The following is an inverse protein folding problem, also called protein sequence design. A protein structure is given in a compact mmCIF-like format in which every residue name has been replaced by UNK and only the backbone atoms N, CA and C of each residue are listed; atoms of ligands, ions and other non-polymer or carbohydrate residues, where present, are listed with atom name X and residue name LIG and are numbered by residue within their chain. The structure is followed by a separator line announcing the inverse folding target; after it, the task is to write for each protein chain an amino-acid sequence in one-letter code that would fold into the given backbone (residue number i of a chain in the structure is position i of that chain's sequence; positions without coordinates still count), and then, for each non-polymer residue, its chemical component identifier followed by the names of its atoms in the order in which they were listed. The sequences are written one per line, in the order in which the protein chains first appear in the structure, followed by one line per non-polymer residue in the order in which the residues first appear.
data_IF_445431340164
#
_entry.id   IF_445431340164
#
_cell.length_a   1.000
_cell.length_b   1.000
_cell.length_c   1.000
_cell.angle_alpha   90.00
_cell.angle_beta   90.00
_cell.angle_gamma   90.00
#
_symmetry.space_group_name_H-M   'P 1'
#
loop_
_entity.id
_entity.type
_entity.pdbx_description
1 polymer ?
#
# COMPACT_ATOMS: atom_id res chain seq x y z
N UNK A 1 -11.98 0.02 42.53
CA UNK A 1 -12.15 0.68 41.20
C UNK A 1 -11.79 0.19 40.13
N UNK A 2 -12.83 -1.16 39.46
CA UNK A 2 -11.54 -1.32 38.41
C UNK A 2 -12.86 -1.89 37.50
N UNK A 3 -12.68 -1.80 36.65
CA UNK A 3 -14.10 -1.60 35.57
C UNK A 3 -13.55 -1.29 34.10
N UNK A 4 -13.17 -2.26 33.11
CA UNK A 4 -12.97 -2.22 31.77
C UNK A 4 -11.54 -1.54 31.13
N UNK A 5 -10.76 -2.36 31.13
CA UNK A 5 -10.42 -2.64 29.77
C UNK A 5 -10.97 -3.94 29.33
N UNK A 6 -12.03 -3.19 28.57
CA UNK A 6 -12.75 -4.22 27.65
C UNK A 6 -11.50 -4.19 26.47
N UNK A 7 -11.45 -5.29 26.20
CA UNK A 7 -10.42 -5.59 24.92
C UNK A 7 -11.28 -4.78 23.54
N UNK A 8 -10.45 -3.84 23.28
CA UNK A 8 -10.79 -3.48 21.84
C UNK A 8 -10.23 -4.49 20.76
N UNK A 9 -11.31 -5.21 20.23
CA UNK A 9 -10.82 -6.14 19.20
C UNK A 9 -10.12 -5.33 18.01
N UNK A 10 -9.11 -5.41 17.79
CA UNK A 10 -8.22 -3.98 16.60
C UNK A 10 -10.09 -3.77 15.89
N UNK A 11 -10.30 -2.58 15.76
CA UNK A 11 -11.13 -1.83 14.94
C UNK A 11 -10.89 -1.23 13.94
N UNK A 12 -9.69 -1.07 13.79
CA UNK A 12 -8.64 -0.54 12.65
C UNK A 12 -7.57 -1.08 12.64
N UNK A 13 -7.56 -1.57 11.50
CA UNK A 13 -5.86 -2.20 11.13
C UNK A 13 -4.56 -0.87 10.89
N UNK A 14 -5.22 0.46 10.18
CA UNK A 14 -4.45 1.75 10.52
C UNK A 14 -5.35 2.83 10.76
N UNK A 15 -4.71 3.68 11.40
CA UNK A 15 -5.61 4.76 12.33
C UNK A 15 -4.64 6.13 12.72
N UNK A 16 -4.97 7.20 11.57
CA UNK A 16 -4.47 8.45 11.89
C UNK A 16 -5.57 9.95 12.40
N UNK A 17 -5.13 10.56 13.41
CA UNK A 17 -5.85 11.31 13.85
C UNK A 17 -5.48 12.41 14.03
N UNK A 18 -5.90 13.64 13.39
CA UNK A 18 -5.82 15.03 13.92
C UNK A 18 -4.43 15.17 12.95
N UNK A 19 -3.77 14.48 12.05
CA UNK A 19 -2.26 14.83 11.81
C UNK A 19 -2.35 15.99 11.02
N UNK A 20 -1.15 16.56 11.24
CA UNK A 20 -0.85 18.03 10.58
C UNK A 20 0.69 17.55 10.40
N UNK A 21 1.39 18.07 9.19
CA UNK A 21 2.70 18.34 9.00
C UNK A 21 3.02 19.80 7.89
N UNK A 22 3.56 20.62 8.05
CA UNK A 22 4.34 21.71 7.54
C UNK A 22 6.02 21.07 6.61
N UNK A 23 5.63 21.75 5.38
CA UNK A 23 7.14 22.09 5.05
C UNK A 23 7.53 23.47 4.76
N UNK A 24 8.49 24.23 5.08
CA UNK A 24 9.00 25.57 4.72
C UNK A 24 7.36 26.29 4.72
N UNK A 25 6.96 26.28 6.39
CA UNK A 25 5.59 27.60 6.22
C UNK A 25 3.79 26.58 5.49
N UNK A 26 4.60 25.93 4.08
CA UNK A 26 3.22 25.08 3.56
C UNK A 26 2.87 24.13 4.45
N UNK A 27 2.05 23.84 4.63
CA UNK A 27 1.17 22.92 5.19
C UNK A 27 0.23 21.60 4.05
N UNK A 28 1.19 21.33 4.23
CA UNK A 28 0.74 19.48 3.65
C UNK A 28 -0.10 19.02 3.59
N UNK A 29 -0.31 18.46 5.23
CA UNK A 29 -1.73 18.03 5.85
C UNK A 29 -2.11 18.94 7.08
N UNK A 30 -3.48 18.63 6.85
CA UNK A 30 -3.77 19.97 7.53
C UNK A 30 -4.74 19.05 8.38
N UNK A 31 -4.64 18.81 9.70
CA UNK A 31 -5.42 17.83 10.53
C UNK A 31 -6.62 16.85 9.99
N UNK A 32 -5.54 16.06 9.30
CA UNK A 32 -5.92 14.52 8.43
C UNK A 32 -6.37 13.69 9.48
N UNK A 33 -7.83 13.27 9.39
CA UNK A 33 -7.83 11.79 9.92
C UNK A 33 -8.01 10.59 9.08
N UNK A 34 -7.99 9.34 9.17
CA UNK A 34 -8.20 8.57 7.69
C UNK A 34 -8.45 7.23 9.13
N UNK A 35 -9.25 6.18 8.63
CA UNK A 35 -9.18 5.10 9.57
C UNK A 35 -9.55 3.86 8.45
N UNK A 36 -8.49 3.07 8.80
CA UNK A 36 -8.62 1.52 7.61
C UNK A 36 -8.94 0.30 8.32
N UNK A 37 -9.79 -0.24 8.52
CA UNK A 37 -10.24 -1.52 9.35
C UNK A 37 -9.76 -2.85 8.41
N UNK A 38 -9.36 -3.94 8.99
CA UNK A 38 -8.58 -5.05 8.66
C UNK A 38 -9.53 -5.59 7.80
N UNK A 39 -8.47 -5.92 6.47
CA UNK A 39 -9.25 -6.20 5.12
C UNK A 39 -10.37 -5.20 4.20
N UNK A 40 -10.17 -3.95 4.80
CA UNK A 40 -10.37 -2.87 4.08
C UNK A 40 -9.43 -2.61 3.01
N UNK A 41 -9.80 -2.32 1.91
CA UNK A 41 -9.71 -2.01 0.63
C UNK A 41 -9.93 -0.73 0.32
N UNK A 42 -8.84 0.58 -0.01
CA UNK A 42 -9.46 2.19 0.29
C UNK A 42 -8.86 2.75 -0.96
N UNK A 43 -9.16 3.25 -1.48
CA UNK A 43 -8.70 4.09 -2.63
C UNK A 43 -8.75 5.41 -2.33
N UNK A 44 -7.56 6.34 -2.48
CA UNK A 44 -7.15 7.65 -2.40
C UNK A 44 -7.02 8.66 -3.28
N UNK A 45 -7.87 9.46 -3.54
CA UNK A 45 -8.15 10.34 -4.94
C UNK A 45 -7.50 11.48 -4.34
N UNK A 46 -7.32 12.79 -5.26
CA UNK A 46 -7.43 14.39 -5.15
C UNK A 46 -5.99 14.46 -6.28
N UNK A 47 -6.53 15.76 -6.53
CA UNK A 47 -5.63 16.79 -7.10
C UNK A 47 -4.17 16.74 -7.01
N UNK A 48 -2.73 16.65 -7.57
CA UNK A 48 -1.77 16.91 -7.20
C UNK A 48 -1.54 18.07 -6.41
N UNK A 49 -0.50 17.64 -5.14
CA UNK A 49 -0.33 18.85 -4.10
C UNK A 49 -1.31 18.66 -3.06
N UNK A 50 -2.32 17.07 -3.49
CA UNK A 50 -3.53 16.93 -2.07
C UNK A 50 -3.26 16.72 -0.83
N UNK A 51 -1.74 15.97 -0.63
CA UNK A 51 -1.60 15.34 0.13
C UNK A 51 -0.93 14.04 0.41
N UNK A 52 -1.19 13.38 -0.82
CA UNK A 52 -0.93 11.87 -1.12
C UNK A 52 -0.12 11.26 -0.36
N UNK A 53 1.11 12.07 -1.62
CA UNK A 53 2.01 11.12 -1.04
C UNK A 53 2.93 11.45 0.32
N UNK A 54 2.17 12.64 1.10
CA UNK A 54 3.09 12.84 2.17
C UNK A 54 2.23 12.25 3.19
N UNK A 55 0.93 11.68 2.93
CA UNK A 55 0.51 10.83 3.63
C UNK A 55 1.03 10.03 3.78
N UNK A 56 1.29 8.95 2.42
CA UNK A 56 1.81 7.95 2.84
C UNK A 56 3.42 7.64 3.19
N UNK A 57 4.18 9.07 2.76
CA UNK A 57 5.15 9.26 4.09
C UNK A 57 5.20 9.44 5.41
N UNK A 58 4.06 9.96 5.70
CA UNK A 58 3.69 9.62 7.06
C UNK A 58 3.34 8.34 7.64
N UNK A 59 2.69 7.83 7.03
CA UNK A 59 2.41 6.20 7.41
C UNK A 59 3.05 5.35 7.58
N UNK A 60 4.51 5.51 6.88
CA UNK A 60 5.35 4.80 6.57
C UNK A 60 6.88 5.50 7.57
N UNK A 61 6.60 6.26 8.26
CA UNK A 61 7.41 6.86 9.07
C UNK A 61 8.92 7.86 8.36
N UNK A 62 8.91 7.80 7.16
CA UNK A 62 9.64 8.53 5.93
C UNK A 62 9.49 10.11 6.40
N UNK A 63 8.47 10.31 7.01
CA UNK A 63 8.05 12.18 7.08
C UNK A 63 7.62 12.01 8.82
N UNK A 64 7.86 12.59 9.59
CA UNK A 64 7.05 12.83 11.32
C UNK A 64 6.04 14.15 10.99
N UNK A 65 5.07 13.80 11.31
CA UNK A 65 3.80 14.56 11.57
C UNK A 65 4.37 15.87 12.83
N UNK A 66 4.13 17.06 12.64
CA UNK A 66 3.77 18.19 13.50
C UNK A 66 3.23 18.08 14.53
N UNK A 67 1.25 17.35 13.81
CA UNK A 67 0.78 16.87 15.04
C UNK A 67 0.19 16.20 15.18
N UNK A 68 -0.61 15.43 16.09
CA UNK A 68 -1.27 14.10 15.54
C UNK A 68 -0.52 12.49 15.48
N UNK A 69 -1.45 11.38 15.37
CA UNK A 69 -0.93 9.91 16.08
C UNK A 69 -1.37 9.51 14.61
N UNK A 70 -0.70 8.61 14.14
CA UNK A 70 -0.70 7.05 13.36
C UNK A 70 -0.40 6.15 13.71
N UNK A 71 -1.82 5.34 14.49
CA UNK A 71 -1.74 3.95 14.94
C UNK A 71 -1.85 3.16 14.03
N UNK A 72 -0.74 1.96 13.93
CA UNK A 72 -1.50 0.19 13.23
C UNK A 72 -2.15 -0.30 14.70
N UNK A 73 -2.97 -1.15 14.55
CA UNK A 73 -3.68 -2.10 15.25
C UNK A 73 -3.76 -1.17 16.58
N UNK A 74 -4.57 -0.14 16.45
CA UNK A 74 -5.11 0.59 17.46
C UNK A 74 -4.07 1.19 18.64
N UNK A 75 -2.67 0.39 19.04
CA UNK A 75 -2.02 0.68 20.25
C UNK A 75 -0.61 1.25 19.73
N UNK A 76 0.00 0.63 18.34
CA UNK A 76 1.27 0.60 18.09
C UNK A 76 1.76 2.76 17.37
N UNK A 77 2.45 3.14 17.62
CA UNK A 77 2.25 4.36 17.45
C UNK A 77 3.86 4.41 15.98
N UNK A 78 3.13 4.40 14.90
CA UNK A 78 4.30 4.72 14.09
C UNK A 78 5.31 6.01 13.90
N UNK A 79 4.22 6.92 14.43
CA UNK A 79 5.30 8.16 14.11
C UNK A 79 6.62 8.12 15.17
N UNK A 80 6.54 6.88 15.76
CA UNK A 80 8.17 7.03 16.86
C UNK A 80 8.87 5.75 15.86
N UNK A 81 8.31 5.47 15.12
CA UNK A 81 9.69 4.12 14.21
C UNK A 81 9.84 4.87 12.70
N UNK A 82 11.18 4.25 12.79
CA UNK A 82 11.61 4.73 10.77
C UNK A 82 11.02 3.91 10.00
N UNK A 83 11.45 3.66 8.49
CA UNK A 83 10.77 3.59 7.35
C UNK A 83 10.78 1.81 7.47
N UNK A 84 11.94 1.31 8.28
CA UNK A 84 12.57 -0.28 7.88
C UNK A 84 11.90 -0.58 9.04
N UNK A 85 11.38 0.05 10.91
CA UNK A 85 11.00 -0.23 11.42
C UNK A 85 9.36 -0.43 11.31
N UNK A 86 8.60 0.42 10.96
CA UNK A 86 7.27 0.57 10.14
C UNK A 86 7.20 -0.59 9.09
N UNK A 87 8.04 -0.91 8.48
CA UNK A 87 7.64 -2.22 7.25
C UNK A 87 8.56 -3.70 8.28
N UNK A 88 9.00 -3.57 8.99
CA UNK A 88 9.25 -4.65 9.83
C UNK A 88 7.89 -5.20 10.66
N UNK A 89 7.32 -3.56 11.61
CA UNK A 89 5.93 -3.99 12.32
C UNK A 89 4.37 -4.92 11.32
N UNK A 90 4.57 -4.39 9.83
CA UNK A 90 3.69 -4.90 9.27
C UNK A 90 3.28 -3.97 7.88
N UNK A 91 3.29 -2.84 7.86
CA UNK A 91 3.04 -1.96 7.01
C UNK A 91 3.87 -1.99 5.66
N UNK A 92 3.70 -2.08 4.54
CA UNK A 92 4.49 -2.88 3.40
C UNK A 92 3.63 -1.26 2.68
N UNK A 93 4.63 -0.54 1.96
CA UNK A 93 4.42 0.35 0.29
C UNK A 93 5.35 -0.16 -0.73
N UNK A 94 4.90 -0.33 -1.64
CA UNK A 94 5.19 -0.28 -2.96
C UNK A 94 5.40 1.31 -3.08
N UNK A 95 7.31 1.42 -3.75
CA UNK A 95 7.20 2.69 -4.26
C UNK A 95 7.00 3.04 -5.41
N UNK A 96 7.55 4.04 -5.99
CA UNK A 96 6.66 4.39 -7.53
C UNK A 96 8.45 4.23 -8.72
N UNK A 97 9.55 3.82 -7.92
CA UNK A 97 10.80 3.46 -8.27
C UNK A 97 10.68 1.91 -8.20
N UNK A 98 11.17 1.29 -9.22
CA UNK A 98 11.11 0.35 -9.30
C UNK A 98 12.14 -0.66 -8.68
N UNK A 99 11.74 -1.54 -8.22
CA UNK A 99 12.68 -2.34 -6.66
C UNK A 99 13.08 -3.74 -7.03
N UNK A 100 12.55 -4.15 -8.29
CA UNK A 100 12.74 -5.08 -9.34
C UNK A 100 14.60 -5.75 -9.69
N UNK A 101 15.31 -6.64 -9.14
CA UNK A 101 16.76 -6.77 -9.18
C UNK A 101 16.60 -7.49 -10.84
N UNK A 102 16.36 -6.49 -11.68
CA UNK A 102 16.46 -6.94 -13.34
C UNK A 102 17.68 -8.18 -13.67
N UNK A 103 18.70 -7.81 -13.32
CA UNK A 103 19.93 -9.14 -13.75
C UNK A 103 19.48 -10.86 -12.95
N UNK A 104 18.42 -10.56 -11.77
CA UNK A 104 17.98 -11.88 -11.82
C UNK A 104 16.26 -12.51 -11.83
N UNK A 105 16.08 -13.50 -11.85
CA UNK A 105 14.94 -13.85 -12.42
C UNK A 105 13.85 -14.17 -11.31
N UNK A 106 12.89 -13.87 -11.99
CA UNK A 106 11.63 -13.60 -11.12
C UNK A 106 11.55 -14.35 -9.77
N UNK A 107 11.90 -15.74 -10.15
CA UNK A 107 11.50 -16.35 -8.64
C UNK A 107 12.71 -15.89 -7.99
N UNK A 108 14.20 -15.72 -8.11
CA UNK A 108 15.01 -15.10 -7.60
C UNK A 108 14.88 -13.66 -6.96
N UNK A 109 13.93 -12.72 -7.32
CA UNK A 109 13.49 -11.68 -6.76
C UNK A 109 12.45 -12.05 -5.67
N UNK A 110 11.57 -12.85 -5.53
CA UNK A 110 10.46 -13.20 -4.57
C UNK A 110 11.57 -14.21 -3.48
N UNK A 111 12.38 -14.79 -3.71
CA UNK A 111 13.03 -15.59 -2.99
C UNK A 111 13.90 -14.60 -1.90
N UNK A 112 14.61 -13.45 -2.29
CA UNK A 112 15.48 -12.60 -1.88
C UNK A 112 14.41 -11.56 -0.96
N UNK A 113 12.63 -11.08 -1.54
CA UNK A 113 12.15 -10.42 -0.89
C UNK A 113 11.23 -11.38 0.05
N UNK A 114 11.53 -12.88 0.63
CA UNK A 114 10.89 -13.52 1.65
C UNK A 114 11.42 -13.26 2.71
N UNK A 115 10.08 -12.81 3.70
CA UNK A 115 10.42 -12.36 5.03
C UNK A 115 11.33 -13.74 6.08
N UNK A 116 12.38 -13.31 6.69
CA UNK A 116 13.02 -13.80 7.28
C UNK A 116 14.20 -13.57 8.27
N UNK A 117 14.93 -14.27 9.04
CA UNK A 117 16.41 -13.85 9.52
C UNK A 117 17.37 -14.49 8.61
N UNK A 118 17.67 -13.86 7.35
CA UNK A 118 18.88 -14.36 7.10
C UNK A 118 19.88 -13.93 6.88
N UNK A 119 20.50 -14.52 8.15
CA UNK A 119 22.31 -13.78 8.26
C UNK A 119 22.81 -13.96 6.80
N UNK A 120 23.56 -12.91 6.30
CA UNK A 120 24.56 -12.92 5.18
C UNK A 120 25.00 -14.17 4.60
N UNK A 121 25.44 -14.49 5.87
CA UNK A 121 26.06 -15.99 5.56
C UNK A 121 25.05 -17.74 5.51
N UNK A 122 23.61 -17.62 5.47
CA UNK A 122 23.08 -18.50 5.69
C UNK A 122 22.48 -18.40 4.06
N UNK A 123 21.85 -17.21 3.61
CA UNK A 123 22.14 -16.50 2.25
C UNK A 123 22.65 -17.28 0.95
N UNK A 124 24.20 -17.71 1.45
CA UNK A 124 24.87 -18.48 0.48
C UNK A 124 25.20 -19.84 0.86
N UNK A 125 25.00 -20.52 1.78
CA UNK A 125 24.92 -21.64 2.15
C UNK A 125 23.81 -22.95 2.19
N UNK A 126 22.29 -22.01 2.47
CA UNK A 126 21.46 -22.58 2.46
C UNK A 126 20.14 -23.02 1.23
N UNK A 127 20.21 -24.30 0.85
CA UNK A 127 19.15 -24.58 0.29
C UNK A 127 17.74 -23.87 0.63
N UNK A 128 16.97 -23.61 -0.06
CA UNK A 128 15.21 -23.07 0.36
C UNK A 128 14.61 -24.04 1.31
N UNK A 129 13.86 -23.76 2.06
CA UNK A 129 13.06 -25.08 2.65
C UNK A 129 11.99 -25.51 1.43
N UNK A 130 11.60 -26.75 1.94
CA UNK A 130 10.12 -27.18 0.89
C UNK A 130 9.39 -26.05 1.18
N UNK A 131 9.08 -25.54 2.68
CA UNK A 131 8.08 -24.27 2.66
C UNK A 131 8.17 -22.87 2.00
N UNK A 132 9.47 -22.73 2.00
CA UNK A 132 9.69 -21.41 1.49
C UNK A 132 9.76 -21.21 -0.30
N UNK A 133 9.52 -23.02 -0.85
CA UNK A 133 9.63 -23.28 -2.10
C UNK A 133 8.18 -22.65 -2.40
N UNK A 134 7.35 -23.55 -1.29
CA UNK A 134 5.66 -23.21 -1.50
C UNK A 134 5.36 -22.34 -1.28
N UNK A 135 5.78 -21.18 -0.52
CA UNK A 135 5.25 -19.98 -0.22
C UNK A 135 5.48 -18.67 -1.78
N UNK A 136 7.06 -19.44 -1.87
CA UNK A 136 7.46 -18.65 -3.93
C UNK A 136 6.19 -19.19 -4.77
N UNK A 137 5.72 -20.39 -4.93
CA UNK A 137 5.11 -20.66 -6.12
C UNK A 137 3.59 -20.04 -5.85
N UNK A 138 3.03 -19.83 -4.27
CA UNK A 138 1.61 -19.46 -4.12
C UNK A 138 1.95 -17.83 -4.28
N UNK A 139 3.06 -17.19 -4.49
CA UNK A 139 2.73 -15.48 -4.45
C UNK A 139 2.86 -15.80 -5.79
N UNK A 140 3.49 -16.48 -6.54
CA UNK A 140 4.07 -16.73 -8.31
C UNK A 140 2.71 -17.16 -8.43
N UNK A 141 1.61 -17.95 -8.52
CA UNK A 141 0.36 -18.09 -9.16
C UNK A 141 -0.60 -16.81 -8.66
N UNK A 142 -0.17 -16.35 -6.95
CA UNK A 142 -1.07 -15.06 -7.31
C UNK A 142 -1.06 -13.91 -8.17
N UNK A 143 0.42 -13.78 -8.54
CA UNK A 143 0.87 -12.45 -9.35
C UNK A 143 0.95 -12.68 -10.77
N UNK A 144 0.19 -14.00 -10.88
CA UNK A 144 0.33 -14.88 -12.28
C UNK A 144 1.46 -14.44 -13.35
N UNK A 145 2.61 -14.89 -12.53
CA UNK A 145 3.87 -15.31 -13.43
C UNK A 145 4.58 -16.53 -12.96
N UNK A 146 3.73 -17.27 -12.72
CA UNK A 146 4.39 -18.68 -12.26
C UNK A 146 5.28 -19.19 -13.83
N UNK A 147 4.32 -18.83 -14.99
CA UNK A 147 5.25 -19.72 -16.13
C UNK A 147 5.98 -19.04 -16.71
N UNK A 148 6.87 -18.19 -15.54
CA UNK A 148 8.01 -16.87 -16.16
C UNK A 148 8.78 -16.85 -15.04
N UNK A 149 8.78 -17.89 -14.43
CA UNK A 149 9.20 -18.20 -13.03
C UNK A 149 10.63 -17.82 -13.07
N UNK A 150 11.71 -18.93 -14.06
CA UNK A 150 12.79 -19.14 -14.49
C UNK A 150 13.30 -17.58 -15.51
N UNK A 151 12.35 -16.67 -15.88
CA UNK A 151 12.84 -15.73 -16.98
C UNK A 151 13.74 -14.64 -16.25
N UNK A 152 14.37 -13.70 -16.83
CA UNK A 152 14.73 -12.71 -16.45
C UNK A 152 14.11 -11.79 -16.01
N UNK A 153 13.96 -10.88 -15.12
CA UNK A 153 13.17 -10.14 -14.57
C UNK A 153 13.40 -8.39 -15.21
N UNK A 154 14.53 -8.11 -16.10
CA UNK A 154 14.71 -7.25 -17.75
C UNK A 154 13.67 -7.95 -18.61
N UNK A 155 13.33 -9.08 -18.63
CA UNK A 155 12.74 -9.33 -19.87
C UNK A 155 10.90 -9.17 -19.55
N UNK A 156 10.44 -9.18 -18.15
CA UNK A 156 8.94 -8.86 -18.54
C UNK A 156 8.76 -7.35 -19.12
N UNK A 157 7.17 -7.57 -19.27
CA UNK A 157 6.85 -6.32 -19.49
C UNK A 157 6.49 -5.22 -18.45
N UNK A 158 6.02 -4.04 -18.37
CA UNK A 158 6.22 -2.92 -17.41
C UNK A 158 4.66 -3.16 -16.27
N UNK A 159 3.84 -3.52 -16.75
CA UNK A 159 3.04 -4.40 -15.96
C UNK A 159 3.23 -5.34 -15.44
N UNK A 160 4.03 -6.63 -15.53
CA UNK A 160 4.75 -7.50 -15.19
C UNK A 160 5.54 -7.14 -14.15
N UNK A 161 6.73 -6.30 -14.19
CA UNK A 161 7.32 -5.80 -13.41
C UNK A 161 7.03 -5.61 -12.42
N UNK A 162 5.71 -4.46 -12.66
CA UNK A 162 4.97 -4.17 -11.39
C UNK A 162 4.09 -5.26 -10.86
N UNK A 163 3.84 -6.24 -10.99
CA UNK A 163 3.04 -7.50 -10.47
C UNK A 163 4.39 -7.98 -9.96
N UNK A 164 5.70 -8.52 -10.37
CA UNK A 164 6.71 -9.03 -9.60
C UNK A 164 6.84 -7.86 -8.19
N UNK A 165 6.69 -6.90 -8.28
CA UNK A 165 7.12 -6.13 -7.14
C UNK A 165 6.54 -6.01 -6.27
N UNK A 166 4.90 -5.98 -6.37
CA UNK A 166 3.59 -6.68 -5.11
C UNK A 166 4.30 -7.90 -4.99
N UNK A 167 4.27 -9.08 -5.84
CA UNK A 167 4.80 -10.38 -5.14
C UNK A 167 6.42 -9.93 -4.26
N UNK A 168 7.14 -9.44 -4.37
CA UNK A 168 7.88 -9.10 -3.39
C UNK A 168 7.45 -8.42 -2.23
N UNK A 169 6.91 -7.44 -2.36
CA UNK A 169 6.02 -6.88 -1.22
C UNK A 169 5.31 -7.90 -0.64
N UNK A 170 4.54 -8.63 -0.74
CA UNK A 170 3.67 -9.60 -0.20
C UNK A 170 4.09 -10.83 0.35
N UNK A 171 5.83 -11.07 -0.14
CA UNK A 171 6.84 -11.64 0.61
C UNK A 171 7.18 -11.27 1.80
N UNK A 172 6.77 -10.05 2.34
CA UNK A 172 7.20 -9.58 3.86
C UNK A 172 5.95 -9.77 4.53
N UNK A 173 4.96 -10.30 3.89
CA UNK A 173 4.01 -10.65 4.69
C UNK A 173 3.52 -9.15 5.51
N UNK A 174 3.16 -8.11 5.06
CA UNK A 174 2.43 -7.18 5.73
C UNK A 174 1.01 -7.36 5.70
N UNK A 175 0.66 -6.94 6.98
CA UNK A 175 -1.06 -6.50 7.04
C UNK A 175 -1.57 -5.33 6.47
N UNK A 176 -1.08 -4.08 6.60
CA UNK A 176 -1.38 -3.05 5.40
C UNK A 176 -0.20 -2.85 4.46
N UNK A 177 -0.45 -2.56 3.29
CA UNK A 177 -0.24 -2.42 2.15
C UNK A 177 -0.84 -1.18 1.65
N UNK A 178 0.25 -0.08 1.54
CA UNK A 178 0.32 1.18 0.44
C UNK A 178 0.99 1.19 -0.81
N UNK A 179 -0.28 1.45 -1.87
CA UNK A 179 0.67 1.29 -2.74
C UNK A 179 -0.28 2.58 -3.66
N UNK A 180 1.01 3.18 -4.34
CA UNK A 180 1.40 4.23 -5.04
C UNK A 180 0.84 4.29 -6.51
N UNK A 181 -0.23 4.57 -7.49
CA UNK A 181 -0.16 4.45 -9.06
C UNK A 181 0.03 2.83 -9.17
N UNK A 182 -0.46 2.04 -8.70
CA UNK A 182 -0.28 0.80 -9.54
C UNK A 182 -0.34 0.28 -11.09
N UNK A 183 -1.55 1.53 -11.28
CA UNK A 183 -1.98 1.17 -13.01
C UNK A 183 -1.02 2.21 -13.81
N UNK A 184 -0.01 3.05 -13.61
CA UNK A 184 0.43 3.90 -14.25
C UNK A 184 1.09 3.23 -15.21
N UNK A 185 1.02 3.27 -16.92
CA UNK A 185 1.82 2.98 -17.59
C UNK A 185 1.05 1.49 -18.47
N UNK A 186 0.43 1.12 -17.28
CA UNK A 186 -0.46 -0.36 -17.88
C UNK A 186 -1.56 -0.20 -19.16
N UNK A 187 -1.49 -1.27 -20.13
CA UNK A 187 -2.85 -1.66 -20.90
C UNK A 187 -3.50 -1.61 -19.75
N UNK A 188 -4.90 -1.28 -20.69
CA UNK A 188 -6.29 -1.73 -20.17
C UNK A 188 -6.29 -3.33 -19.46
N UNK A 189 -5.94 -4.36 -20.19
CA UNK A 189 -6.18 -5.73 -19.95
C UNK A 189 -5.27 -6.02 -18.69
N UNK A 190 -4.02 -5.55 -18.65
CA UNK A 190 -3.20 -5.14 -17.12
C UNK A 190 -4.14 -4.57 -16.17
N UNK A 191 -4.42 -3.45 -16.44
CA UNK A 191 -5.16 -2.80 -15.05
C UNK A 191 -6.29 -3.25 -15.03
N UNK A 192 -7.12 -4.08 -15.45
CA UNK A 192 -7.97 -5.17 -15.45
C UNK A 192 -7.39 -5.96 -14.05
N UNK A 193 -6.49 -6.55 -14.85
CA UNK A 193 -5.75 -8.01 -14.02
C UNK A 193 -5.00 -7.33 -12.85
N UNK A 194 -4.70 -6.76 -12.63
CA UNK A 194 -4.37 -5.78 -11.40
C UNK A 194 -5.41 -5.29 -10.65
N UNK A 195 -6.59 -4.61 -10.77
CA UNK A 195 -8.02 -4.97 -10.04
C UNK A 195 -8.78 -6.04 -9.64
N UNK A 196 -8.35 -7.42 -9.88
CA UNK A 196 -8.54 -8.44 -9.47
C UNK A 196 -7.42 -8.83 -8.68
N UNK A 197 -6.01 -9.01 -8.87
CA UNK A 197 -5.12 -9.05 -7.84
C UNK A 197 -5.82 -8.30 -6.84
N UNK A 198 -5.48 -6.89 -6.77
CA UNK A 198 -5.96 -6.35 -5.22
C UNK A 198 -6.93 -6.70 -4.97
N UNK A 199 -8.19 -7.29 -5.23
CA UNK A 199 -9.50 -7.56 -4.53
C UNK A 199 -8.79 -9.50 -4.33
N UNK A 200 -8.17 -10.10 -4.76
CA UNK A 200 -7.38 -11.43 -3.96
C UNK A 200 -7.24 -10.68 -2.67
N UNK A 201 -5.81 -9.79 -3.12
CA UNK A 201 -4.89 -9.50 -1.71
C UNK A 201 -5.84 -8.95 -0.65
N UNK A 202 -6.66 -8.12 -0.68
CA UNK A 202 -7.64 -7.56 0.31
C UNK A 202 -8.31 -8.90 1.10
N UNK A 203 -8.05 -10.15 0.69
CA UNK A 203 -8.73 -11.04 1.49
C UNK A 203 -8.18 -11.49 2.72
N UNK A 204 -6.71 -10.88 2.57
CA UNK A 204 -5.83 -10.91 3.85
C UNK A 204 -5.13 -9.97 4.38
N UNK A 205 -4.85 -8.62 3.54
CA UNK A 205 -4.55 -7.13 3.76
C UNK A 205 -5.34 -6.67 3.79
N UNK A 206 -4.98 -5.29 4.63
CA UNK A 206 -5.69 -3.81 4.24
C UNK A 206 -4.99 -3.36 3.25
N UNK A 207 -5.76 -2.38 2.78
CA UNK A 207 -5.07 -1.96 1.02
C UNK A 207 -5.21 -0.39 0.97
N UNK A 208 -4.38 0.38 0.90
CA UNK A 208 -4.42 1.89 0.66
C UNK A 208 -4.11 1.93 -0.95
N UNK A 209 -5.01 2.32 -1.61
CA UNK A 209 -4.02 2.60 -2.94
C UNK A 209 -4.72 3.57 -3.45
N UNK A 210 -3.13 4.82 -3.77
CA UNK A 210 -3.52 6.14 -4.25
C UNK A 210 -3.52 5.92 -5.95
N UNK A 211 -4.42 6.38 -6.27
CA UNK A 211 -4.52 6.45 -7.71
C UNK A 211 -5.17 7.45 -8.24
N UNK A 212 -5.45 8.13 -9.31
CA UNK A 212 -5.88 8.90 -10.37
C UNK A 212 -7.22 8.30 -11.61
N UNK A 213 -7.08 7.17 -11.92
CA UNK A 213 -7.44 6.38 -12.89
C UNK A 213 -8.76 5.94 -12.50
N UNK A 214 -10.06 6.60 -12.74
CA UNK A 214 -11.36 6.23 -12.98
C UNK A 214 -12.09 4.60 -13.02
N UNK A 215 -11.19 4.23 -14.03
CA UNK A 215 -11.47 3.05 -14.50
C UNK A 215 -10.71 1.81 -13.83
N UNK A 216 -9.73 1.83 -13.23
CA UNK A 216 -9.01 1.40 -12.24
C UNK A 216 -9.94 2.02 -11.09
N UNK A 217 -10.23 2.82 -10.30
CA UNK A 217 -10.80 3.15 -8.73
C UNK A 217 -12.36 2.05 -8.90
N UNK A 218 -13.02 2.42 -10.42
CA UNK A 218 -13.92 1.95 -10.63
C UNK A 218 -14.12 0.34 -10.60
N UNK A 219 -13.13 -0.23 -11.50
CA UNK A 219 -12.43 -1.71 -11.42
C UNK A 219 -12.26 -2.90 -10.08
N UNK A 220 -12.10 -1.68 -9.33
CA UNK A 220 -11.61 -1.93 -7.42
C UNK A 220 -12.66 -1.80 -6.66
N UNK A 221 -13.80 -1.59 -6.89
CA UNK A 221 -15.43 -1.50 -6.63
C UNK A 221 -15.17 -0.96 -4.54
N UNK A 222 -14.13 -0.14 -4.21
CA UNK A 222 -13.67 0.02 -2.92
C UNK A 222 -14.26 1.05 -2.61
N UNK A 223 -14.34 1.36 -1.34
CA UNK A 223 -14.36 2.63 -0.64
C UNK A 223 -13.21 3.76 -1.01
N UNK A 224 -13.83 5.18 -1.77
CA UNK A 224 -12.73 6.23 -1.49
C UNK A 224 -13.15 7.12 -1.10
N UNK A 225 -11.66 7.74 -0.43
CA UNK A 225 -11.73 8.91 0.12
C UNK A 225 -10.93 9.81 -0.96
N UNK A 226 -11.29 11.62 -0.85
CA UNK A 226 -10.79 12.18 -1.89
C UNK A 226 -10.02 13.40 -0.70
N UNK A 227 -9.15 13.04 -1.03
CA UNK A 227 -8.33 14.48 -0.29
C UNK A 227 -8.30 16.05 -0.74
N UNK A 228 -8.05 16.78 -0.57
CA UNK A 228 -7.55 18.02 -0.77
C UNK A 228 -7.35 18.81 0.41
N UNK A 229 -5.88 19.80 -0.07
CA UNK A 229 -5.16 20.85 0.64
C UNK A 229 -5.11 19.88 2.13
N UNK A 230 -4.72 18.77 1.73
CA UNK A 230 -4.13 17.85 3.34
C UNK A 230 -5.24 17.48 3.95
N UNK A 231 -6.23 17.62 3.79
CA UNK A 231 -7.79 16.82 4.33
C UNK A 231 -8.70 16.52 3.61
N UNK A 232 -9.55 15.23 3.87
CA UNK A 232 -10.54 14.30 3.72
C UNK A 232 -11.57 15.55 3.15
N UNK A 233 -11.69 15.31 2.09
CA UNK A 233 -12.60 16.36 1.28
C UNK A 233 -13.87 15.59 1.30
N UNK A 234 -14.33 14.34 0.75
CA UNK A 234 -15.25 13.13 0.91
C UNK A 234 -15.01 12.24 0.45
N UNK A 235 -16.03 11.28 1.08
CA UNK A 235 -15.16 9.83 1.41
C UNK A 235 -17.06 9.04 0.90
N UNK A 236 -16.62 7.74 0.49
CA UNK A 236 -17.66 7.12 0.19
C UNK A 236 -17.95 6.09 -0.96
N UNK A 237 -18.67 5.66 -1.85
CA UNK A 237 -18.52 5.14 -2.94
C UNK A 237 -18.04 6.10 -4.50
N UNK A 238 -17.47 5.00 -5.45
CA UNK A 238 -17.02 5.95 -6.65
C UNK A 238 -18.41 6.88 -6.89
N UNK A 239 -19.33 6.76 -7.22
CA UNK A 239 -20.31 7.58 -7.52
C UNK A 239 -21.06 8.24 -6.43
N UNK A 240 -20.80 7.86 -5.09
CA UNK A 240 -21.19 9.08 -4.21
C UNK A 240 -20.03 10.25 -3.98
N UNK A 241 -18.83 10.25 -4.21
CA UNK A 241 -17.69 10.93 -4.35
C UNK A 241 -17.40 11.66 -5.43
N UNK A 242 -18.07 10.96 -6.93
CA UNK A 242 -18.13 12.01 -8.21
C UNK A 242 -19.81 12.57 -8.18
N UNK A 243 -20.58 12.48 -7.17
CA UNK A 243 -21.94 13.66 -7.12
C UNK A 243 -21.63 14.17 -6.28
N UNK A 244 -20.67 14.14 -5.66
CA UNK A 244 -20.65 15.65 -4.16
C UNK A 244 -19.99 16.79 -5.05
N UNK A 245 -20.23 18.00 -4.86
CA UNK A 245 -20.50 19.64 -5.31
C UNK A 245 -19.06 19.97 -5.81
N UNK A 246 -18.87 19.60 -3.88
CA UNK A 246 -17.26 19.82 -3.35
C UNK A 246 -16.48 18.96 -4.18
N UNK A 247 -16.44 18.12 -4.43
CA UNK A 247 -15.29 17.20 -5.46
C UNK A 247 -15.44 17.28 -6.98
N UNK A 248 -16.49 18.11 -7.33
CA UNK A 248 -16.64 18.36 -8.34
C UNK A 248 -15.96 20.09 -8.65
N UNK A 249 -16.19 20.66 -7.75
CA UNK A 249 -15.35 21.89 -7.92
C UNK A 249 -14.39 22.18 -8.24
N UNK A 250 -13.63 21.02 -7.02
CA UNK A 250 -12.12 20.60 -7.12
C UNK A 250 -11.51 20.31 -7.77
N UNK A 251 -11.97 19.48 -8.60
CA UNK A 251 -11.45 18.59 -10.02
C UNK A 251 -11.47 19.23 -11.12
N UNK A 252 -12.86 20.18 -11.09
CA UNK A 252 -12.70 20.99 -12.78
C UNK A 252 -12.64 22.87 -12.34
N UNK A 253 -11.73 22.46 -11.31
CA UNK A 253 -10.85 23.72 -11.01
C UNK A 253 -11.39 25.30 -10.82
N UNK A 254 -13.08 25.39 -10.45
CA UNK A 254 -13.89 26.18 -10.49
C UNK A 254 -13.92 26.85 -8.84
#
# INVERSE_FOLDING_TARGET
MSLMTKHIENEYALYMDGVSVSFDGFKAINNLSLYIKPGEMRAIIGPNGAGKTTMMDIITGKTRPDTGKVLFKNDTDLTKYDEAEVANIGVGRKFQKPSVIESLSVFENIELALKGKRSIWQSLFHALSDQDHQRIQEILELIALQDQQDALAANLSHGQKQWLEIGMLISQEPEVLLIDEPAAGMTDEETMKTAELFKRLAKKHSLVVVEHDMDFIKALDCKVTVLHEGRVLAEGSLETVQANQEVIEVYLGR
#
